data_IF_226990924068
#
_entry.id   IF_226990924068
#
_cell.length_a   1.000
_cell.length_b   1.000
_cell.length_c   1.000
_cell.angle_alpha   90.00
_cell.angle_beta   90.00
_cell.angle_gamma   90.00
#
_symmetry.space_group_name_H-M   'P 1'
#
loop_
_entity.id
_entity.type
_entity.pdbx_description
1 polymer ?
#
# COMPACT_ATOMS: atom_id res chain seq x y z
N UNK A 1 -20.36 13.79 -1.74
CA UNK A 1 -20.86 12.46 -0.55
C UNK A 1 -19.75 11.40 -0.31
N UNK A 2 -18.88 11.21 0.18
CA UNK A 2 -17.80 10.72 -0.17
C UNK A 2 -18.03 9.09 1.11
N UNK A 3 -18.01 7.95 0.85
CA UNK A 3 -17.79 7.08 1.53
C UNK A 3 -18.74 5.02 0.66
N UNK A 4 -17.79 4.91 0.20
CA UNK A 4 -18.02 3.35 -0.85
C UNK A 4 -17.05 2.78 -0.41
N UNK A 5 -15.51 3.11 0.16
CA UNK A 5 -14.23 1.82 -0.09
C UNK A 5 -14.15 1.23 1.24
N UNK A 6 -13.90 2.35 2.09
CA UNK A 6 -13.68 2.06 3.80
C UNK A 6 -15.29 0.81 3.90
N UNK A 7 -16.15 0.73 3.14
CA UNK A 7 -17.59 0.11 3.96
C UNK A 7 -17.69 -1.61 3.69
N UNK A 8 -16.84 -2.17 2.73
CA UNK A 8 -17.24 -3.63 2.55
C UNK A 8 -15.78 -3.98 3.31
N UNK A 9 -14.83 -3.62 3.77
CA UNK A 9 -14.01 -4.59 5.12
C UNK A 9 -14.78 -4.21 6.74
N UNK A 10 -15.85 -3.16 6.58
CA UNK A 10 -16.40 -3.01 7.46
C UNK A 10 -17.70 -3.86 7.83
N UNK A 11 -18.39 -4.34 6.86
CA UNK A 11 -19.56 -4.91 6.71
C UNK A 11 -19.59 -6.04 7.85
N UNK A 12 -18.14 -6.33 8.90
CA UNK A 12 -18.53 -7.79 10.30
C UNK A 12 -18.15 -7.42 11.31
N UNK A 13 -17.65 -5.93 11.31
CA UNK A 13 -17.21 -5.45 12.64
C UNK A 13 -17.44 -3.65 12.94
N UNK A 14 -19.11 -3.59 12.59
CA UNK A 14 -19.57 -2.35 12.91
C UNK A 14 -20.69 -2.62 14.25
N UNK A 15 -19.41 -2.84 15.51
CA UNK A 15 -19.63 -2.36 16.71
C UNK A 15 -18.37 -3.13 17.51
N UNK A 16 -17.32 -2.15 17.47
CA UNK A 16 -16.33 -2.46 18.21
C UNK A 16 -15.37 -1.18 18.92
N UNK A 17 -16.06 -1.14 20.30
CA UNK A 17 -15.51 -0.41 21.22
C UNK A 17 -14.28 0.22 20.95
N UNK A 18 -13.23 1.56 20.99
CA UNK A 18 -11.96 2.03 21.18
C UNK A 18 -11.26 0.62 21.90
N UNK A 19 -11.68 0.27 23.44
CA UNK A 19 -11.37 -0.60 24.15
C UNK A 19 -10.99 -1.93 23.72
N UNK A 20 -11.77 -2.70 22.38
CA UNK A 20 -11.87 -4.37 21.59
C UNK A 20 -10.58 -3.56 21.30
N UNK A 21 -10.43 -2.30 20.27
CA UNK A 21 -9.42 -2.29 19.37
C UNK A 21 -7.96 -2.78 20.52
N UNK A 22 -7.91 -1.54 21.28
CA UNK A 22 -6.55 -1.38 21.81
C UNK A 22 -6.27 -2.82 22.08
N UNK A 23 -6.90 -4.12 22.73
CA UNK A 23 -7.24 -4.70 23.36
C UNK A 23 -5.93 -6.00 21.96
N UNK A 24 -6.98 -5.67 20.64
CA UNK A 24 -6.68 -6.05 19.28
C UNK A 24 -4.73 -6.21 19.10
N UNK A 25 -4.75 -4.63 19.68
CA UNK A 25 -2.96 -4.33 19.11
C UNK A 25 -2.36 -4.81 20.21
N UNK A 26 -2.74 -5.14 21.54
CA UNK A 26 -2.15 -6.03 22.50
C UNK A 26 -2.13 -7.06 22.49
N UNK A 27 -3.10 -8.12 22.00
CA UNK A 27 -2.63 -9.45 21.57
C UNK A 27 -1.74 -9.49 20.31
N UNK A 28 -1.25 -8.79 19.48
CA UNK A 28 -0.65 -8.68 18.07
C UNK A 28 0.43 -8.99 18.80
N UNK A 29 1.16 -7.44 20.26
CA UNK A 29 1.98 -6.99 19.99
C UNK A 29 2.72 -8.29 21.11
N UNK A 30 1.59 -9.13 21.84
CA UNK A 30 2.10 -10.46 22.41
C UNK A 30 2.55 -11.26 21.08
N UNK A 31 1.82 -11.57 20.15
CA UNK A 31 1.96 -12.84 19.06
C UNK A 31 3.33 -12.42 18.41
N UNK A 32 3.65 -11.12 18.22
CA UNK A 32 4.92 -10.73 17.62
C UNK A 32 6.31 -10.77 18.30
N UNK A 33 5.81 -10.95 19.87
CA UNK A 33 7.00 -10.88 20.68
C UNK A 33 7.20 -12.53 20.58
N UNK A 34 6.53 -13.63 20.76
CA UNK A 34 6.09 -14.78 20.99
C UNK A 34 7.06 -15.66 19.85
N UNK A 35 6.52 -14.77 18.78
CA UNK A 35 7.44 -15.48 17.05
C UNK A 35 8.77 -15.30 17.33
N UNK A 36 9.15 -13.95 17.38
CA UNK A 36 10.23 -13.62 18.10
C UNK A 36 11.55 -14.54 19.06
N UNK A 37 10.78 -15.05 19.97
CA UNK A 37 11.12 -15.71 21.36
C UNK A 37 11.07 -17.12 20.65
N UNK A 38 10.29 -17.71 20.14
CA UNK A 38 9.97 -18.92 19.38
C UNK A 38 10.50 -19.52 17.79
N UNK A 39 11.19 -18.44 17.09
CA UNK A 39 11.75 -18.62 15.84
C UNK A 39 10.60 -18.71 15.28
N UNK A 40 9.58 -17.90 15.23
CA UNK A 40 8.54 -17.52 14.28
C UNK A 40 9.43 -17.46 12.82
N UNK A 41 8.55 -17.29 11.43
CA UNK A 41 9.00 -17.24 10.40
C UNK A 41 9.27 -15.55 10.13
N UNK A 42 10.48 -15.11 9.61
CA UNK A 42 10.52 -13.82 9.56
C UNK A 42 9.63 -12.91 8.99
N UNK A 43 8.72 -13.64 8.09
CA UNK A 43 7.33 -13.48 7.30
C UNK A 43 6.27 -12.97 8.09
N UNK A 44 6.01 -13.99 9.04
CA UNK A 44 4.90 -13.79 10.19
C UNK A 44 5.16 -12.81 11.24
N UNK A 45 6.51 -12.70 11.45
CA UNK A 45 7.33 -11.34 12.23
C UNK A 45 6.54 -9.86 11.85
N UNK A 46 6.59 -9.99 10.37
CA UNK A 46 6.61 -9.09 9.24
C UNK A 46 5.03 -8.86 9.30
N UNK A 47 3.99 -9.93 9.06
CA UNK A 47 2.79 -9.66 8.84
C UNK A 47 1.69 -9.01 10.14
N UNK A 48 2.81 -9.48 11.08
CA UNK A 48 1.97 -8.76 12.74
C UNK A 48 2.19 -7.39 12.37
N UNK A 49 3.34 -7.13 12.49
CA UNK A 49 3.97 -5.81 12.71
C UNK A 49 3.34 -5.01 11.78
N UNK A 50 3.53 -5.18 10.64
CA UNK A 50 2.49 -4.61 9.88
C UNK A 50 0.88 -4.59 10.16
N UNK A 51 0.12 -5.52 10.53
CA UNK A 51 -1.58 -5.77 11.09
C UNK A 51 -1.07 -4.79 12.13
N UNK A 52 -0.14 -4.51 13.32
CA UNK A 52 -0.39 -4.01 14.02
C UNK A 52 -0.43 -1.95 13.63
N UNK A 53 0.52 -2.03 12.84
CA UNK A 53 0.28 -0.25 12.35
C UNK A 53 -0.27 -0.12 11.96
N UNK A 54 -1.41 -0.77 11.01
CA UNK A 54 -2.95 -0.67 10.17
C UNK A 54 -3.72 -0.76 11.49
N UNK A 55 -4.00 -1.14 12.42
CA UNK A 55 -4.71 -0.99 13.38
C UNK A 55 -4.72 0.31 14.34
N UNK A 56 -3.39 1.15 14.53
CA UNK A 56 -3.12 2.16 15.04
C UNK A 56 -3.31 3.27 14.31
N UNK A 57 -2.92 3.56 12.85
CA UNK A 57 -3.55 4.04 11.64
C UNK A 57 -5.28 3.91 11.39
N UNK A 58 -5.67 2.91 11.12
CA UNK A 58 -6.95 3.05 10.72
C UNK A 58 -7.97 3.09 11.47
N UNK A 59 -7.79 2.18 12.88
CA UNK A 59 -8.38 2.22 14.06
C UNK A 59 -8.44 3.10 15.20
N UNK A 60 -7.44 3.14 15.38
CA UNK A 60 -7.13 4.30 16.51
C UNK A 60 -6.61 5.36 16.29
N UNK A 61 -6.59 5.95 15.07
CA UNK A 61 -6.23 7.31 14.51
C UNK A 61 -5.15 7.56 14.86
N UNK A 62 -3.85 6.92 15.39
CA UNK A 62 -2.61 7.38 15.98
C UNK A 62 -1.93 7.19 15.15
N UNK A 63 -1.29 8.14 14.28
CA UNK A 63 -0.61 7.34 13.08
C UNK A 63 0.61 7.98 13.30
N UNK A 64 1.18 8.69 14.57
CA UNK A 64 3.17 8.23 14.79
C UNK A 64 3.24 6.82 15.40
N UNK A 65 2.39 6.44 16.14
CA UNK A 65 2.45 5.10 16.48
C UNK A 65 2.65 4.05 15.08
N UNK A 66 1.80 3.88 14.51
CA UNK A 66 1.48 3.28 13.25
C UNK A 66 2.69 3.63 12.15
N UNK A 67 3.52 5.14 12.07
CA UNK A 67 4.60 4.79 11.47
C UNK A 67 5.59 4.16 11.97
N UNK A 68 6.23 3.95 13.37
CA UNK A 68 6.87 3.33 14.28
C UNK A 68 6.99 1.90 14.09
N UNK A 69 5.86 1.54 14.03
CA UNK A 69 5.39 0.19 13.52
C UNK A 69 5.16 -0.65 12.02
N UNK A 70 4.99 0.37 11.35
CA UNK A 70 5.37 0.32 9.40
C UNK A 70 6.55 0.69 9.11
N UNK A 71 7.73 0.71 10.39
CA UNK A 71 9.07 0.80 9.82
C UNK A 71 9.79 -0.35 10.45
N UNK A 72 9.05 -0.60 11.46
CA UNK A 72 9.48 -2.16 12.34
C UNK A 72 9.31 -3.22 11.49
N UNK A 73 7.87 -2.93 10.55
CA UNK A 73 7.96 -3.86 9.36
C UNK A 73 9.11 -3.74 8.19
N UNK A 74 9.28 -2.74 7.85
CA UNK A 74 9.78 -2.54 7.09
C UNK A 74 11.24 -2.83 6.86
N UNK A 75 12.29 -2.90 8.26
CA UNK A 75 13.56 -3.32 8.79
C UNK A 75 13.33 -4.98 8.85
N UNK A 76 12.22 -5.79 8.94
CA UNK A 76 12.13 -6.79 9.20
C UNK A 76 12.50 -7.49 7.57
N UNK A 77 11.14 -6.84 6.66
CA UNK A 77 10.98 -6.90 5.23
C UNK A 77 12.18 -6.96 4.69
N UNK A 78 13.17 -6.00 4.83
CA UNK A 78 14.42 -6.11 4.59
C UNK A 78 15.37 -6.92 4.88
N UNK A 79 15.08 -7.53 6.02
CA UNK A 79 16.25 -8.75 6.54
C UNK A 79 16.06 -10.09 5.70
N UNK A 80 14.78 -10.19 5.14
CA UNK A 80 14.15 -11.19 4.90
C UNK A 80 14.28 -11.63 2.98
N UNK A 81 14.12 -10.32 2.86
CA UNK A 81 13.86 -10.09 1.47
C UNK A 81 15.07 -9.68 0.68
N UNK A 82 16.02 -11.04 0.75
CA UNK A 82 17.38 -11.02 -0.54
C UNK A 82 17.31 -11.12 -1.76
N UNK A 83 16.01 -11.70 -2.35
CA UNK A 83 15.61 -11.77 -3.55
C UNK A 83 14.25 -11.55 -3.69
N UNK A 84 14.37 -11.01 -5.13
CA UNK A 84 13.17 -10.40 -5.70
C UNK A 84 12.37 -11.15 -6.08
N UNK A 85 11.07 -11.58 -5.01
CA UNK A 85 9.79 -12.53 -4.76
C UNK A 85 9.33 -11.35 -5.19
N UNK A 86 7.72 -11.46 -5.97
CA UNK A 86 6.74 -10.90 -5.77
C UNK A 86 6.17 -10.73 -4.57
N UNK A 87 5.56 -11.58 -3.39
CA UNK A 87 5.26 -11.28 -2.51
C UNK A 87 6.14 -10.24 -1.60
N UNK A 88 7.61 -10.31 -1.77
CA UNK A 88 8.57 -9.47 -1.02
C UNK A 88 8.26 -7.64 -1.65
N UNK A 89 8.15 -7.46 -2.96
CA UNK A 89 7.72 -6.43 -3.92
C UNK A 89 6.75 -5.88 -3.51
N UNK A 90 5.43 -6.84 -3.46
CA UNK A 90 4.15 -6.25 -3.11
C UNK A 90 4.26 -5.41 -1.48
N UNK A 91 4.80 -6.36 -0.60
CA UNK A 91 4.40 -5.94 0.53
C UNK A 91 5.33 -4.67 0.80
N UNK A 92 6.27 -4.75 -0.16
CA UNK A 92 7.52 -3.31 0.12
C UNK A 92 6.48 -2.20 -0.37
N UNK A 93 6.30 -2.15 -1.29
CA UNK A 93 5.53 -1.02 -2.05
C UNK A 93 3.86 -0.74 -1.12
N UNK A 94 3.49 -1.94 -0.66
CA UNK A 94 2.28 -1.58 0.25
C UNK A 94 2.93 -1.02 1.57
N UNK A 95 3.46 -1.11 2.03
CA UNK A 95 4.23 -0.66 3.55
C UNK A 95 4.60 0.97 3.22
N UNK A 96 5.81 1.05 1.93
CA UNK A 96 5.88 2.40 1.62
C UNK A 96 4.56 3.27 1.49
N UNK A 97 3.39 2.82 0.41
CA UNK A 97 2.36 3.44 0.74
C UNK A 97 1.48 4.03 1.91
N UNK A 98 1.70 2.87 2.67
CA UNK A 98 0.67 3.19 4.08
C UNK A 98 1.45 4.18 4.93
N UNK A 99 3.20 4.01 4.86
CA UNK A 99 3.82 4.99 5.45
C UNK A 99 3.74 6.41 4.67
N UNK A 100 3.28 6.98 3.56
CA UNK A 100 3.28 7.91 3.03
C UNK A 100 2.11 8.29 3.16
N UNK A 101 0.97 7.84 3.33
CA UNK A 101 -0.64 8.25 3.46
C UNK A 101 -0.28 8.52 5.27
N UNK A 102 0.45 7.85 6.21
CA UNK A 102 0.28 8.25 7.38
C UNK A 102 0.46 9.66 7.34
N UNK A 103 1.96 9.95 6.88
CA UNK A 103 2.91 11.26 6.97
C UNK A 103 2.12 12.41 6.61
N UNK A 104 1.09 11.95 5.24
CA UNK A 104 0.23 13.20 4.97
C UNK A 104 -1.02 13.24 5.77
N UNK A 105 -1.54 12.32 7.06
CA UNK A 105 -2.40 12.62 7.64
C UNK A 105 -2.00 13.74 8.94
N UNK A 106 -0.92 13.31 9.32
CA UNK A 106 0.02 14.11 9.94
C UNK A 106 0.39 15.84 9.64
N UNK A 107 -0.20 15.58 8.33
CA UNK A 107 0.45 17.20 7.82
C UNK A 107 1.66 17.14 7.58
N UNK A 108 2.55 15.90 7.25
CA UNK A 108 4.37 15.96 6.84
C UNK A 108 4.30 15.92 5.28
N UNK A 109 3.90 16.37 4.30
CA UNK A 109 3.91 16.57 3.02
C UNK A 109 5.23 15.67 2.27
N UNK A 110 6.41 16.55 2.90
CA UNK A 110 7.89 16.01 2.57
C UNK A 110 8.22 14.64 2.86
N UNK A 111 7.84 13.95 4.24
CA UNK A 111 8.57 12.80 4.62
C UNK A 111 7.21 12.26 3.78
N UNK A 112 6.04 12.86 3.09
CA UNK A 112 4.99 11.54 2.49
C UNK A 112 5.26 11.35 1.10
N UNK A 113 5.86 12.59 -0.12
CA UNK A 113 6.49 12.53 -1.06
C UNK A 113 8.04 11.56 -1.00
N UNK A 114 8.72 11.05 -0.40
CA UNK A 114 9.63 10.45 -0.02
C UNK A 114 9.01 9.14 0.19
N UNK A 115 8.30 8.99 0.65
CA UNK A 115 7.36 7.29 0.62
C UNK A 115 6.93 6.98 -0.38
N UNK A 116 6.16 7.76 -1.06
CA UNK A 116 5.10 7.73 -2.06
C UNK A 116 6.55 7.08 -3.48
N UNK A 117 7.24 8.31 -3.16
CA UNK A 117 8.60 7.97 -4.21
C UNK A 117 9.62 6.61 -4.30
N UNK A 118 9.49 6.73 -2.41
CA UNK A 118 10.33 5.08 -2.54
C UNK A 118 9.10 3.78 -3.03
N UNK A 119 8.11 4.30 -3.03
CA UNK A 119 7.06 3.07 -3.24
C UNK A 119 6.81 2.95 -4.97
N UNK A 120 6.96 4.00 -5.48
CA UNK A 120 7.04 3.93 -7.12
C UNK A 120 8.50 3.42 -7.56
N UNK A 121 8.97 3.22 -6.71
CA UNK A 121 10.49 2.77 -7.40
C UNK A 121 10.76 1.37 -6.92
N UNK A 122 10.16 1.13 -5.95
CA UNK A 122 10.02 -0.51 -5.26
C UNK A 122 9.11 -1.53 -6.60
N UNK A 123 7.82 -0.61 -6.92
CA UNK A 123 7.24 -0.90 -7.81
C UNK A 123 8.09 -0.95 -9.17
N UNK A 124 8.73 -0.21 -10.05
CA UNK A 124 9.51 -0.22 -10.92
C UNK A 124 10.96 -0.89 -10.93
N UNK A 125 11.34 -1.26 -9.87
CA UNK A 125 12.79 -2.39 -9.52
C UNK A 125 11.82 -3.69 -9.94
N UNK A 126 10.82 -4.13 -9.48
CA UNK A 126 10.05 -5.40 -9.62
C UNK A 126 9.36 -5.60 -10.82
N UNK A 127 8.77 -4.29 -11.70
CA UNK A 127 8.60 -4.63 -13.02
C UNK A 127 10.06 -4.34 -14.20
N UNK A 128 11.10 -3.82 -13.79
CA UNK A 128 12.57 -4.43 -14.74
C UNK A 128 13.16 -5.63 -14.58
N UNK A 129 12.79 -5.99 -13.15
CA UNK A 129 13.35 -6.98 -13.13
C UNK A 129 12.33 -8.94 -13.66
N UNK A 130 11.28 -8.56 -13.26
CA UNK A 130 10.11 -9.39 -14.13
C UNK A 130 10.69 -9.27 -15.44
N UNK A 131 11.55 -11.41 -15.80
CA UNK A 131 12.29 -11.91 -16.64
C UNK A 131 10.78 -10.39 -18.17
N UNK A 132 12.46 -9.99 -19.09
CA UNK A 132 11.17 -9.46 -20.11
C UNK A 132 10.87 -11.12 -20.90
N UNK A 133 9.84 -10.93 -21.31
CA UNK A 133 9.30 -11.81 -21.94
C UNK A 133 10.48 -11.88 -23.33
N UNK A 134 11.54 -12.41 -23.25
CA UNK A 134 12.33 -12.90 -24.85
C UNK A 134 11.58 -13.81 -25.41
N UNK A 135 11.26 -13.36 -26.59
CA UNK A 135 10.61 -14.43 -27.77
C UNK A 135 10.88 -15.65 -27.97
N UNK A 136 10.30 -16.74 -26.61
CA UNK A 136 10.36 -17.66 -27.22
C UNK A 136 9.60 -19.16 -25.60
N UNK A 137 10.04 -19.35 -24.66
CA UNK A 137 9.68 -20.06 -23.57
C UNK A 137 9.06 -19.14 -22.82
N UNK A 138 7.11 -19.45 -22.94
CA UNK A 138 6.27 -19.62 -22.21
C UNK A 138 6.21 -20.38 -21.30
N UNK A 139 7.39 -20.49 -20.39
CA UNK A 139 7.56 -21.52 -19.44
C UNK A 139 7.03 -21.17 -18.00
N UNK A 140 5.64 -21.41 -17.99
CA UNK A 140 4.70 -21.50 -16.62
C UNK A 140 4.88 -20.48 -15.79
N UNK A 141 4.48 -19.48 -16.43
CA UNK A 141 4.30 -18.26 -14.81
C UNK A 141 2.97 -18.82 -14.33
N UNK A 142 3.73 -19.30 -12.66
CA UNK A 142 2.26 -19.67 -12.02
C UNK A 142 1.53 -18.60 -11.38
N UNK A 143 0.08 -19.13 -11.86
CA UNK A 143 -1.33 -18.55 -11.94
C UNK A 143 -1.19 -17.46 -10.27
N UNK A 144 -0.20 -17.93 -9.43
CA UNK A 144 -0.25 -17.20 -8.14
C UNK A 144 0.50 -15.58 -8.47
N UNK A 145 1.70 -15.59 -9.96
CA UNK A 145 2.37 -14.99 -9.49
C UNK A 145 1.45 -13.68 -10.76
N UNK A 146 0.68 -14.02 -11.92
CA UNK A 146 0.03 -13.12 -12.73
C UNK A 146 -1.03 -12.61 -11.65
N UNK A 147 -1.43 -13.26 -10.61
CA UNK A 147 -2.68 -12.86 -9.84
C UNK A 147 -2.03 -11.64 -8.43
N UNK A 148 -0.76 -11.89 -8.38
CA UNK A 148 0.03 -10.78 -7.38
C UNK A 148 0.49 -9.84 -8.19
N UNK A 149 0.65 -10.05 -9.56
CA UNK A 149 1.19 -8.86 -10.32
C UNK A 149 -0.20 -7.68 -10.64
N UNK A 150 -0.60 -8.29 -10.65
CA UNK A 150 -2.26 -7.59 -10.81
C UNK A 150 -2.37 -6.75 -9.92
N UNK A 151 -2.75 -7.97 -8.03
CA UNK A 151 -2.89 -7.21 -7.37
C UNK A 151 -1.83 -6.38 -6.71
N UNK A 152 -0.64 -6.31 -6.94
CA UNK A 152 0.74 -5.37 -7.08
C UNK A 152 0.29 -3.87 -8.30
N UNK A 153 -0.37 -4.39 -9.20
CA UNK A 153 -1.05 -2.86 -10.13
C UNK A 153 -1.91 -2.06 -9.70
N UNK A 154 -2.73 -2.78 -8.66
CA UNK A 154 -3.87 -2.14 -8.10
C UNK A 154 -3.59 -1.15 -7.01
N UNK A 155 -2.21 -1.96 -6.48
CA UNK A 155 -1.69 -1.02 -4.92
C UNK A 155 -0.60 0.51 -5.76
N UNK A 156 0.02 -0.08 -6.80
CA UNK A 156 0.35 0.74 -7.73
C UNK A 156 -0.12 2.35 -8.10
N UNK A 157 -1.33 1.76 -8.53
CA UNK A 157 -2.35 2.93 -8.88
C UNK A 157 -2.60 3.82 -7.83
N UNK A 158 -3.29 3.28 -6.68
CA UNK A 158 -3.42 3.99 -5.32
C UNK A 158 -2.46 4.68 -5.41
N UNK A 159 -0.87 4.33 -4.87
CA UNK A 159 -0.35 4.61 -4.77
C UNK A 159 -0.08 6.42 -5.83
N UNK A 160 -0.22 6.30 -6.63
CA UNK A 160 0.12 7.06 -7.80
C UNK A 160 -1.02 8.19 -7.28
N UNK A 161 -2.22 7.67 -7.42
CA UNK A 161 -3.49 8.58 -6.66
C UNK A 161 -3.19 9.72 -5.60
N UNK A 162 -3.24 8.81 -4.57
CA UNK A 162 -2.92 9.72 -3.40
C UNK A 162 -1.25 10.59 -3.56
N UNK A 163 -0.28 10.01 -4.04
CA UNK A 163 0.95 11.04 -4.39
C UNK A 163 0.45 11.92 -5.19
N UNK A 164 -0.80 11.57 -5.98
CA UNK A 164 -0.99 13.33 -6.53
C UNK A 164 -1.77 14.23 -5.84
N UNK A 165 -2.61 13.80 -5.40
CA UNK A 165 -2.98 14.47 -3.38
C UNK A 165 -2.25 15.02 -3.01
N UNK A 166 -1.21 14.87 -2.80
CA UNK A 166 0.07 15.01 -2.51
C UNK A 166 1.15 15.90 -2.68
N UNK A 167 1.01 16.05 -4.10
CA UNK A 167 1.13 17.20 -4.95
C UNK A 167 0.63 17.89 -5.13
N UNK A 168 -0.65 17.61 -5.25
CA UNK A 168 -1.92 19.21 -5.59
C UNK A 168 -1.67 19.93 -3.73
N UNK A 169 -1.75 19.49 -3.20
CA UNK A 169 -1.03 20.28 -1.59
C UNK A 169 -0.21 21.05 -1.68
N UNK A 170 0.61 20.82 -2.66
CA UNK A 170 2.04 21.80 -2.57
C UNK A 170 2.13 22.49 -4.08
N UNK A 171 0.72 22.81 -4.69
CA UNK A 171 0.69 23.48 -6.08
C UNK A 171 1.46 22.85 -6.96
N UNK A 172 2.29 21.37 -7.01
CA UNK A 172 2.80 20.70 -8.43
C UNK A 172 1.81 20.23 -9.02
N UNK A 173 0.98 20.98 -9.86
CA UNK A 173 -0.26 20.98 -10.85
C UNK A 173 0.31 19.92 -11.88
N UNK A 174 1.48 19.81 -12.67
CA UNK A 174 1.99 19.20 -14.07
C UNK A 174 2.58 17.43 -13.59
N UNK A 175 2.53 17.97 -12.64
CA UNK A 175 3.41 16.62 -11.75
C UNK A 175 1.98 15.71 -11.52
N UNK A 176 1.55 16.09 -10.59
CA UNK A 176 0.02 15.85 -10.20
C UNK A 176 -0.53 15.04 -11.24
N UNK A 177 -0.81 15.69 -12.38
CA UNK A 177 -1.39 15.63 -14.19
C UNK A 177 -0.84 14.06 -14.37
N UNK A 178 0.43 14.19 -14.41
CA UNK A 178 1.14 12.81 -14.95
C UNK A 178 1.28 11.63 -14.13
N UNK A 179 1.28 12.03 -12.88
CA UNK A 179 0.86 10.30 -11.66
C UNK A 179 -0.18 9.88 -12.10
N UNK A 180 -1.54 10.87 -12.41
CA UNK A 180 -2.94 10.66 -12.51
C UNK A 180 -2.94 10.06 -13.44
N UNK A 181 -2.35 10.05 -14.69
CA UNK A 181 -2.35 9.21 -16.08
C UNK A 181 -1.91 8.41 -15.88
N UNK A 182 -0.92 8.03 -14.97
CA UNK A 182 -0.29 6.93 -14.39
C UNK A 182 -1.09 5.48 -13.99
N UNK A 183 -1.68 6.32 -12.87
CA UNK A 183 -2.72 5.54 -11.99
C UNK A 183 -3.92 4.89 -12.59
N UNK A 184 -4.39 5.61 -13.79
CA UNK A 184 -5.53 4.93 -14.40
C UNK A 184 -5.21 4.09 -15.45
N UNK A 185 -3.82 3.91 -16.28
CA UNK A 185 -3.27 2.72 -16.92
C UNK A 185 -2.81 1.78 -15.81
N UNK A 186 -2.06 2.10 -14.92
CA UNK A 186 -1.86 1.00 -13.66
C UNK A 186 -3.18 0.36 -13.28
N UNK A 187 -4.28 1.06 -13.05
CA UNK A 187 -5.74 0.74 -12.87
C UNK A 187 -6.57 0.01 -13.50
N UNK A 188 -6.39 0.53 -14.54
CA UNK A 188 -6.77 -0.51 -16.11
C UNK A 188 -6.45 -2.00 -16.15
N UNK A 189 -4.97 -2.05 -15.19
CA UNK A 189 -4.37 -3.40 -16.20
C UNK A 189 -4.18 -4.18 -14.74
N UNK A 190 -4.99 -4.31 -13.69
CA UNK A 190 -4.57 -4.47 -12.41
C UNK A 190 -6.05 -4.97 -11.97
N UNK A 191 -5.60 -6.29 -10.69
CA UNK A 191 -7.27 -6.90 -10.05
C UNK A 191 -8.41 -6.03 -10.10
N UNK A 192 -8.80 -4.62 -9.72
CA UNK A 192 -9.21 -3.98 -8.95
C UNK A 192 -10.26 -4.08 -9.73
N UNK A 193 -11.49 -3.92 -8.78
CA UNK A 193 -12.88 -4.27 -8.95
C UNK A 193 -13.33 -3.00 -9.86
N UNK A 194 -14.63 -3.62 -10.96
CA UNK A 194 -14.90 -2.80 -11.76
C UNK A 194 -15.73 -1.20 -11.16
N UNK A 195 -16.26 -1.21 -10.22
CA UNK A 195 -16.79 -0.45 -9.67
C UNK A 195 -15.86 0.44 -9.00
N UNK A 196 -14.63 0.05 -8.51
CA UNK A 196 -13.76 0.63 -8.10
C UNK A 196 -12.84 1.36 -9.05
N UNK A 197 -12.88 0.70 -10.10
CA UNK A 197 -11.91 1.33 -11.38
C UNK A 197 -12.68 2.76 -11.90
N UNK A 198 -13.93 2.29 -12.13
CA UNK A 198 -15.32 3.29 -12.15
C UNK A 198 -15.04 4.36 -11.21
N UNK A 199 -14.99 4.37 -10.06
CA UNK A 199 -14.92 5.54 -9.07
C UNK A 199 -13.75 6.20 -9.32
N UNK A 200 -12.29 5.69 -9.48
CA UNK A 200 -10.65 5.92 -9.50
C UNK A 200 -10.90 6.93 -10.74
N UNK A 201 -11.83 6.31 -12.14
CA UNK A 201 -11.72 6.91 -12.88
C UNK A 201 -12.54 8.53 -13.21
N UNK A 202 -13.47 8.74 -12.43
CA UNK A 202 -14.47 9.50 -12.16
C UNK A 202 -13.60 10.48 -11.18
N UNK A 203 -13.14 10.55 -10.34
CA UNK A 203 -12.48 11.22 -9.01
C UNK A 203 -11.29 11.81 -10.01
N UNK A 204 -10.39 11.22 -10.69
CA UNK A 204 -9.65 11.73 -11.48
C UNK A 204 -10.00 12.71 -13.27
N UNK A 205 -11.27 12.19 -13.65
CA UNK A 205 -12.09 13.24 -14.55
C UNK A 205 -11.78 14.50 -14.02
N UNK A 206 -12.70 14.61 -12.87
CA UNK A 206 -13.32 15.52 -11.94
C UNK A 206 -12.66 16.43 -11.56
N UNK A 207 -10.91 16.22 -11.55
CA UNK A 207 -9.77 16.78 -11.19
C UNK A 207 -9.07 17.19 -12.03
N UNK A 208 -9.08 16.48 -13.24
CA UNK A 208 -8.32 17.05 -14.60
C UNK A 208 -9.48 18.39 -14.75
N UNK A 209 -10.87 18.20 -14.82
CA UNK A 209 -11.84 19.94 -14.85
C UNK A 209 -11.15 20.48 -14.28
N UNK A 210 -10.92 20.92 -12.54
CA UNK A 210 -10.25 21.61 -11.87
C UNK A 210 -9.00 22.46 -12.33
N UNK A 211 -8.08 21.44 -13.24
CA UNK A 211 -7.07 21.87 -13.69
C UNK A 211 -6.70 22.89 -15.24
N UNK A 212 -7.44 22.81 -16.14
CA UNK A 212 -7.75 23.59 -17.28
C UNK A 212 -8.83 24.66 -16.79
#
# INVERSE_FOLDING_TARGET
>A
MSGSWNSRLNSTTSSSNAASKVQLACILRISQKCLIWYGGTDADVFEVAFGIARIYDDQLEDGETAIKYYEEALEILEAISTEVTAWGAYMRVTTFGALAVCYEKLSRPEEAAKYFEDAIGAYEEHCDQAPTLDDGEADDVSDSDVSLLADLNATAAMIHYHYAGNLLAQDRWDEAKTVTEIALVLAENSSMPAGDLEELQQCIHDLWLEMD
#
